data_IF_124395587285
#
_entry.id   IF_124395587285
#
_cell.length_a   1.000
_cell.length_b   1.000
_cell.length_c   1.000
_cell.angle_alpha   90.00
_cell.angle_beta   90.00
_cell.angle_gamma   90.00
#
_symmetry.space_group_name_H-M   'P 1'
#
loop_
_entity.id
_entity.type
_entity.pdbx_description
1 polymer ?
#
# COMPACT_ATOMS: atom_id res chain seq x y z
N UNK A 1 9.27 16.21 -19.53
CA UNK A 1 8.73 15.36 -17.87
C UNK A 1 10.17 15.66 -17.76
N UNK A 2 10.42 16.64 -16.40
CA UNK A 2 11.48 16.80 -15.03
C UNK A 2 11.76 15.24 -14.71
N UNK A 3 12.95 14.80 -14.93
CA UNK A 3 13.17 13.72 -14.30
C UNK A 3 13.53 14.00 -12.67
N UNK A 4 13.05 12.66 -11.62
CA UNK A 4 12.81 13.45 -10.37
C UNK A 4 14.40 13.04 -9.89
N UNK A 5 15.14 13.67 -9.14
CA UNK A 5 16.39 13.30 -8.60
C UNK A 5 16.44 11.91 -7.61
N UNK A 6 17.15 11.01 -7.14
CA UNK A 6 17.67 10.01 -6.62
C UNK A 6 16.60 9.90 -5.54
N UNK A 7 17.21 11.36 -4.40
CA UNK A 7 16.50 11.27 -3.04
C UNK A 7 15.04 11.31 -3.15
N UNK A 8 14.36 11.97 -4.26
CA UNK A 8 13.32 12.42 -4.25
C UNK A 8 12.05 10.35 -4.18
N UNK A 9 12.96 9.73 -5.24
CA UNK A 9 12.39 8.38 -5.59
C UNK A 9 12.15 7.88 -4.29
N UNK A 10 13.46 7.73 -3.76
CA UNK A 10 13.87 7.50 -2.56
C UNK A 10 12.53 7.21 -1.34
N UNK A 11 12.08 8.73 -1.55
CA UNK A 11 11.40 9.29 -0.35
C UNK A 11 9.96 8.98 -0.51
N UNK A 12 9.74 9.01 -1.95
CA UNK A 12 8.53 8.31 -2.58
C UNK A 12 8.57 6.77 -2.85
N UNK A 13 8.96 6.14 -2.67
CA UNK A 13 9.48 4.79 -2.63
C UNK A 13 9.11 4.33 -1.04
N UNK A 14 9.68 4.93 -0.30
CA UNK A 14 9.33 5.08 1.11
C UNK A 14 7.63 5.44 2.02
N UNK A 15 7.32 6.33 1.54
CA UNK A 15 5.63 6.76 1.53
C UNK A 15 5.24 5.53 1.07
N UNK A 16 4.98 5.27 -0.46
CA UNK A 16 4.43 4.11 -1.20
C UNK A 16 4.53 3.12 0.17
N UNK A 17 5.31 2.53 0.14
CA UNK A 17 5.68 1.40 1.40
C UNK A 17 4.99 1.44 2.42
N UNK A 18 5.09 2.79 3.27
CA UNK A 18 4.28 3.43 4.31
C UNK A 18 2.79 3.07 4.06
N UNK A 19 2.56 3.69 2.77
CA UNK A 19 1.02 3.68 2.47
C UNK A 19 0.13 2.33 1.84
N UNK A 20 1.03 1.03 1.76
CA UNK A 20 0.98 0.04 1.38
C UNK A 20 0.30 -0.97 2.97
N UNK A 21 1.72 -1.04 3.82
CA UNK A 21 0.88 -1.38 5.34
C UNK A 21 -0.09 -0.54 6.05
N UNK A 22 -0.07 0.78 5.57
CA UNK A 22 -1.33 1.39 6.26
C UNK A 22 -2.69 0.70 5.87
N UNK A 23 -3.06 0.40 4.14
CA UNK A 23 -4.36 -0.25 3.81
C UNK A 23 -4.11 -1.51 4.12
N UNK A 24 -2.78 -2.62 4.51
CA UNK A 24 -2.92 -3.61 5.16
C UNK A 24 -3.44 -3.97 6.70
N UNK A 25 -2.78 -3.34 7.54
CA UNK A 25 -3.60 -3.05 8.54
C UNK A 25 -4.95 -2.58 8.64
N UNK A 26 -5.66 -1.46 7.67
CA UNK A 26 -6.85 -0.87 7.99
C UNK A 26 -7.74 -1.88 7.16
N UNK A 27 -7.40 -2.41 6.17
CA UNK A 27 -8.38 -3.17 5.11
C UNK A 27 -8.07 -4.61 5.54
N UNK A 28 -7.07 -5.57 6.08
CA UNK A 28 -7.05 -6.61 6.19
C UNK A 28 -7.35 -7.17 7.73
N UNK A 29 -6.30 -6.68 8.18
CA UNK A 29 -6.42 -6.69 10.11
C UNK A 29 -7.35 -6.08 10.83
N UNK A 30 -7.61 -4.46 10.90
CA UNK A 30 -8.43 -4.11 11.70
C UNK A 30 -9.77 -4.84 11.44
N UNK A 31 -10.55 -5.17 10.62
CA UNK A 31 -12.01 -5.34 9.92
C UNK A 31 -12.03 -6.64 10.52
N UNK A 32 -11.88 -7.42 11.00
CA UNK A 32 -11.28 -8.95 12.10
C UNK A 32 -11.22 -8.90 13.34
N UNK A 33 -11.09 -7.54 13.47
CA UNK A 33 -11.21 -7.04 15.46
C UNK A 33 -12.25 -6.10 15.94
N UNK A 34 -12.53 -5.47 14.82
CA UNK A 34 -13.27 -4.41 14.74
C UNK A 34 -14.57 -4.00 14.08
N UNK A 35 -15.24 -4.97 13.21
CA UNK A 35 -16.42 -4.89 12.46
C UNK A 35 -17.29 -5.73 13.55
N UNK A 36 -18.36 -4.46 13.36
CA UNK A 36 -19.64 -4.93 13.43
C UNK A 36 -20.77 -5.91 12.64
N UNK A 37 -20.26 -4.94 11.56
CA UNK A 37 -20.82 -4.88 10.34
C UNK A 37 -21.29 -6.87 9.56
N UNK A 38 -21.53 -6.90 8.54
CA UNK A 38 -22.30 -7.84 8.12
C UNK A 38 -20.50 -8.88 7.55
N UNK A 39 -20.91 -10.17 7.05
CA UNK A 39 -19.65 -10.50 6.95
C UNK A 39 -19.36 -10.17 5.67
N UNK A 40 -19.91 -9.83 4.34
CA UNK A 40 -19.84 -8.86 3.61
C UNK A 40 -19.25 -7.70 3.57
N UNK A 41 -19.06 -6.75 4.44
CA UNK A 41 -18.57 -5.63 4.66
C UNK A 41 -16.94 -5.94 5.14
N UNK A 42 -16.95 -7.07 5.66
CA UNK A 42 -15.72 -7.54 6.25
C UNK A 42 -14.97 -7.98 4.77
N UNK A 43 -15.67 -8.92 3.94
CA UNK A 43 -14.88 -8.89 3.03
C UNK A 43 -14.92 -8.17 2.02
N UNK A 44 -15.24 -7.14 1.59
CA UNK A 44 -15.37 -5.80 0.87
C UNK A 44 -14.17 -5.47 1.70
N UNK A 45 -13.97 -5.33 2.97
CA UNK A 45 -12.75 -4.53 3.31
C UNK A 45 -11.53 -4.97 2.88
N UNK A 46 -11.48 -6.21 3.33
CA UNK A 46 -10.37 -6.82 2.83
C UNK A 46 -10.09 -7.54 1.37
N UNK A 47 -11.05 -6.69 0.49
CA UNK A 47 -10.74 -6.97 -1.18
C UNK A 47 -10.17 -5.59 -1.26
N UNK A 48 -10.34 -4.45 -0.89
CA UNK A 48 -10.18 -3.50 -0.92
C UNK A 48 -8.44 -3.23 -0.35
N UNK A 49 -8.57 -3.62 0.85
CA UNK A 49 -7.22 -3.93 1.50
C UNK A 49 -6.26 -4.72 0.71
N UNK A 50 -6.21 -5.68 0.32
CA UNK A 50 -5.41 -6.37 -0.25
C UNK A 50 -5.19 -5.77 -1.55
N UNK A 51 -5.91 -4.98 -1.94
CA UNK A 51 -6.21 -4.78 -3.50
C UNK A 51 -4.93 -3.35 -3.41
N UNK A 52 -4.97 -2.25 -2.40
CA UNK A 52 -4.63 -1.42 -2.38
C UNK A 52 -3.07 -1.27 -1.65
N UNK A 53 -2.79 -2.82 -0.69
CA UNK A 53 -1.48 -3.17 -0.06
C UNK A 53 -1.03 -3.20 -1.74
N UNK A 54 -1.19 -3.78 -2.47
CA UNK A 54 -0.58 -4.63 -3.71
C UNK A 54 -0.11 -3.70 -4.68
N UNK A 55 -1.24 -2.11 -4.73
CA UNK A 55 -0.96 -1.28 -5.82
C UNK A 55 0.52 -0.83 -5.21
N UNK A 56 0.16 -0.10 -4.05
CA UNK A 56 1.35 0.50 -3.45
C UNK A 56 2.52 0.20 -2.92
N UNK A 57 2.30 -1.27 -2.72
CA UNK A 57 3.37 -1.99 -2.47
C UNK A 57 4.51 -2.34 -3.78
N UNK A 58 3.61 -2.77 -5.00
CA UNK A 58 4.53 -2.91 -6.14
C UNK A 58 5.12 -1.46 -7.14
N UNK A 59 4.43 -0.28 -6.83
CA UNK A 59 4.97 0.72 -6.68
C UNK A 59 6.16 1.40 -6.39
N UNK A 60 5.90 1.13 -4.84
CA UNK A 60 7.02 1.59 -3.88
C UNK A 60 8.42 0.53 -4.16
N UNK A 61 7.86 -0.87 -4.62
CA UNK A 61 9.45 -1.70 -5.65
C UNK A 61 9.74 -1.18 -6.34
N UNK A 62 9.24 -1.09 -7.39
CA UNK A 62 9.27 -0.27 -9.06
C UNK A 62 10.03 0.73 -9.19
N UNK A 63 9.80 1.60 -8.09
CA UNK A 63 10.79 3.02 -7.52
C UNK A 63 11.68 2.70 -6.47
N UNK A 64 11.61 1.47 -6.50
CA UNK A 64 13.17 1.42 -5.08
C UNK A 64 13.92 0.23 -6.29
N UNK A 65 13.79 -0.43 -7.12
CA UNK A 65 13.97 -1.04 -8.56
C UNK A 65 14.89 0.16 -9.88
N UNK A 66 14.07 1.23 -9.84
CA UNK A 66 14.49 1.95 -10.97
C UNK A 66 15.42 2.75 -10.13
N UNK A 67 15.94 2.56 -8.59
CA UNK A 67 17.21 3.41 -7.85
C UNK A 67 18.08 2.76 -7.62
N UNK A 68 18.08 1.19 -8.27
CA UNK A 68 19.68 0.15 -7.87
C UNK A 68 19.95 0.16 -9.62
N UNK A 69 21.05 1.35 -10.37
CA UNK A 69 22.00 0.48 -11.12
C UNK A 69 22.79 -0.05 -10.07
#
# INVERSE_FOLDING_TARGET
MKRLRRSQKSRMSEILGNISVAWFAAGVIAPMFTSRGSGIDVLASLLIGIVMTGIFGSASVVLMKGLNV
#
